data_IF_510472295657
#
_entry.id   IF_510472295657
#
_cell.length_a   1.000
_cell.length_b   1.000
_cell.length_c   1.000
_cell.angle_alpha   90.00
_cell.angle_beta   90.00
_cell.angle_gamma   90.00
#
_symmetry.space_group_name_H-M   'P 1'
#
loop_
_entity.id
_entity.type
_entity.pdbx_description
1 polymer ?
#
# COMPACT_ATOMS: atom_id res chain seq x y z
N UNK A 1 -8.94 2.97 -26.09
CA UNK A 1 -8.55 2.87 -25.03
C UNK A 1 -7.00 2.65 -25.24
N UNK A 2 -6.13 3.14 -24.44
CA UNK A 2 -4.49 2.66 -24.43
C UNK A 2 -4.40 1.60 -23.17
N UNK A 3 -3.59 0.53 -24.16
CA UNK A 3 -3.02 -0.92 -23.55
C UNK A 3 -1.78 -0.41 -22.92
N UNK A 4 -1.01 -0.89 -21.85
CA UNK A 4 0.36 -1.10 -21.24
C UNK A 4 0.33 -2.53 -20.71
N UNK A 5 1.67 -2.66 -21.32
CA UNK A 5 2.21 -4.15 -20.00
C UNK A 5 3.57 -3.25 -19.64
N UNK A 6 3.96 -4.42 -18.26
CA UNK A 6 5.10 -4.33 -17.66
C UNK A 6 5.91 -5.72 -17.59
N UNK A 7 6.96 -5.24 -17.65
CA UNK A 7 8.07 -6.23 -17.84
C UNK A 7 8.69 -6.10 -16.65
N UNK A 8 9.21 -6.66 -15.52
CA UNK A 8 10.34 -6.74 -14.64
C UNK A 8 11.58 -7.75 -15.14
N UNK A 9 12.66 -7.34 -14.96
CA UNK A 9 13.70 -8.21 -15.59
C UNK A 9 14.09 -8.57 -14.04
N UNK A 10 14.96 -9.95 -13.82
CA UNK A 10 15.44 -9.57 -12.39
C UNK A 10 15.48 -11.28 -11.80
N UNK A 11 16.32 -12.53 -11.64
CA UNK A 11 16.48 -13.59 -11.17
C UNK A 11 15.80 -13.46 -9.90
N UNK A 12 16.09 -12.30 -9.11
CA UNK A 12 15.62 -12.29 -7.71
C UNK A 12 14.19 -12.82 -7.70
N UNK A 13 12.97 -12.17 -8.41
CA UNK A 13 11.97 -11.47 -8.61
C UNK A 13 11.11 -13.29 -9.25
N UNK A 14 11.78 -14.12 -9.61
CA UNK A 14 11.08 -15.18 -10.20
C UNK A 14 11.66 -16.36 -8.89
N UNK A 15 12.57 -16.15 -8.37
CA UNK A 15 13.07 -17.03 -6.76
C UNK A 15 12.36 -16.55 -5.90
N UNK A 16 11.22 -15.53 -6.33
CA UNK A 16 10.42 -14.84 -4.92
C UNK A 16 11.13 -14.23 -3.50
N UNK A 17 12.74 -14.01 -4.00
CA UNK A 17 13.69 -13.49 -2.84
C UNK A 17 13.34 -11.55 -2.57
N UNK A 18 12.96 -10.96 -3.77
CA UNK A 18 11.95 -9.70 -3.84
C UNK A 18 10.91 -9.49 -4.18
N UNK A 19 9.74 -8.71 -3.39
CA UNK A 19 8.39 -8.12 -4.03
C UNK A 19 8.76 -7.61 -5.04
N UNK A 20 7.87 -7.71 -6.16
CA UNK A 20 7.89 -6.56 -7.33
C UNK A 20 7.08 -5.51 -7.16
N UNK A 21 7.54 -4.39 -6.57
CA UNK A 21 6.76 -3.36 -5.55
C UNK A 21 7.12 -2.24 -6.83
N UNK A 22 7.92 -2.72 -7.76
CA UNK A 22 8.25 -1.72 -9.65
C UNK A 22 7.29 -1.56 -10.37
N UNK A 23 6.38 -2.60 -10.33
CA UNK A 23 5.48 -3.19 -11.47
C UNK A 23 4.18 -2.69 -11.00
N UNK A 24 3.98 -2.64 -9.85
CA UNK A 24 2.79 -2.23 -8.96
C UNK A 24 2.75 -0.47 -8.93
N UNK A 25 3.72 0.04 -8.58
CA UNK A 25 3.95 1.61 -8.72
C UNK A 25 3.86 2.11 -10.04
N UNK A 26 4.44 1.35 -11.18
CA UNK A 26 3.96 1.78 -12.75
C UNK A 26 2.98 1.61 -13.15
N UNK A 27 2.25 0.51 -12.41
CA UNK A 27 0.26 0.06 -13.18
C UNK A 27 -0.59 1.11 -12.29
N UNK A 28 0.08 1.87 -11.65
CA UNK A 28 -0.78 3.09 -10.40
C UNK A 28 -0.96 4.15 -10.82
N UNK A 29 0.60 4.60 -11.41
CA UNK A 29 0.85 5.70 -12.29
C UNK A 29 0.21 5.97 -13.76
N UNK A 30 0.64 4.87 -14.08
CA UNK A 30 -0.18 4.49 -15.79
C UNK A 30 -1.47 4.64 -15.30
N UNK A 31 -2.07 3.71 -14.78
CA UNK A 31 -3.58 3.86 -14.87
C UNK A 31 -4.04 4.90 -14.38
N UNK A 32 -3.30 5.94 -13.61
CA UNK A 32 -3.91 7.33 -13.13
C UNK A 32 -3.75 8.51 -14.55
N UNK A 33 -3.20 8.06 -15.80
CA UNK A 33 -2.58 8.73 -16.99
C UNK A 33 -3.72 8.04 -18.09
N UNK A 34 -5.05 7.31 -17.58
CA UNK A 34 -5.63 6.65 -18.69
C UNK A 34 -5.36 5.12 -19.43
N UNK A 35 -3.96 4.54 -18.78
CA UNK A 35 -3.52 3.95 -19.35
C UNK A 35 -3.63 2.49 -18.77
N UNK A 36 -4.62 1.48 -19.56
CA UNK A 36 -4.97 0.28 -18.88
C UNK A 36 -3.89 -0.75 -18.77
N UNK A 37 -3.24 -1.46 -17.81
CA UNK A 37 -1.85 -2.35 -17.68
C UNK A 37 -2.94 -3.90 -17.83
N UNK A 38 -2.93 -4.31 -18.83
CA UNK A 38 -3.27 -5.63 -19.55
C UNK A 38 -2.41 -6.57 -18.67
N UNK A 39 -0.99 -6.42 -18.73
CA UNK A 39 -0.13 -7.40 -18.19
C UNK A 39 0.99 -6.91 -17.15
N UNK A 40 1.39 -7.58 -16.79
CA UNK A 40 2.60 -7.70 -15.59
C UNK A 40 3.50 -8.68 -15.70
N UNK A 41 4.46 -9.11 -16.21
CA UNK A 41 5.41 -10.14 -16.19
C UNK A 41 6.83 -10.00 -15.50
N UNK A 42 7.39 -11.20 -14.94
CA UNK A 42 8.32 -11.01 -14.68
C UNK A 42 8.92 -12.24 -15.46
N UNK A 43 10.77 -11.72 -15.43
CA UNK A 43 11.58 -12.50 -16.30
C UNK A 43 13.10 -12.67 -15.80
N UNK A 44 13.68 -13.49 -16.11
CA UNK A 44 15.09 -13.36 -15.66
C UNK A 44 16.23 -12.87 -16.09
N UNK A 45 17.31 -12.72 -16.18
CA UNK A 45 18.33 -11.96 -16.34
C UNK A 45 18.94 -12.90 -17.85
N UNK A 46 17.71 -12.94 -18.39
CA UNK A 46 17.90 -14.19 -20.01
C UNK A 46 17.69 -13.64 -21.78
N UNK A 47 18.71 -13.69 -22.26
CA UNK A 47 17.66 -12.60 -23.08
C UNK A 47 16.79 -13.19 -23.99
N UNK A 48 17.13 -14.56 -24.37
CA UNK A 48 15.94 -15.43 -25.28
C UNK A 48 14.62 -14.82 -24.37
N UNK A 49 14.62 -14.74 -23.51
CA UNK A 49 13.04 -14.41 -22.48
C UNK A 49 12.82 -13.20 -22.33
N UNK A 50 14.05 -11.73 -22.88
CA UNK A 50 13.59 -10.81 -22.35
C UNK A 50 12.90 -10.58 -24.12
N UNK A 51 13.40 -11.12 -24.98
CA UNK A 51 12.92 -10.81 -26.18
C UNK A 51 11.96 -11.53 -26.65
N UNK A 52 11.56 -12.28 -26.12
CA UNK A 52 10.21 -12.93 -26.06
C UNK A 52 8.94 -12.37 -25.40
N UNK A 53 9.18 -12.13 -24.14
CA UNK A 53 8.45 -11.14 -23.23
C UNK A 53 7.88 -9.92 -24.21
N UNK A 54 9.07 -9.32 -24.78
CA UNK A 54 8.95 -8.08 -25.53
C UNK A 54 8.19 -8.71 -26.81
N UNK A 55 8.04 -9.54 -27.99
CA UNK A 55 7.46 -9.59 -28.81
C UNK A 55 6.03 -10.24 -28.36
N UNK A 56 6.04 -11.24 -27.42
CA UNK A 56 4.11 -11.48 -26.51
C UNK A 56 3.24 -10.11 -26.32
N UNK A 57 4.39 -9.31 -25.29
CA UNK A 57 3.62 -8.48 -25.14
C UNK A 57 3.33 -6.81 -26.22
N UNK A 58 4.29 -6.85 -26.80
CA UNK A 58 3.90 -5.83 -28.12
C UNK A 58 2.87 -6.24 -28.79
N UNK A 59 2.11 -7.29 -29.19
CA UNK A 59 0.66 -8.10 -29.69
C UNK A 59 -0.54 -7.34 -29.12
N UNK A 60 0.05 -7.05 -28.22
CA UNK A 60 -1.79 -6.56 -27.02
C UNK A 60 -1.62 -5.46 -26.79
N UNK A 61 -0.21 -4.78 -26.44
CA UNK A 61 -0.34 -3.00 -26.02
C UNK A 61 0.53 -2.31 -26.80
N UNK A 62 -0.17 -1.07 -26.36
CA UNK A 62 0.54 0.35 -27.39
C UNK A 62 1.31 0.52 -26.91
N UNK A 63 1.80 0.02 -25.20
CA UNK A 63 3.08 0.68 -24.26
C UNK A 63 3.80 0.13 -23.31
N UNK A 64 4.89 -0.82 -23.67
CA UNK A 64 5.66 -1.46 -23.10
C UNK A 64 6.34 -1.01 -22.19
N UNK A 65 6.40 -1.08 -20.80
CA UNK A 65 7.78 -0.42 -19.89
C UNK A 65 8.27 -1.85 -19.50
N UNK A 66 9.36 -1.46 -19.30
CA UNK A 66 10.67 -2.34 -18.49
C UNK A 66 11.39 -2.09 -17.51
N UNK A 67 11.64 -2.33 -16.58
CA UNK A 67 12.10 -2.40 -15.27
C UNK A 67 13.15 -3.28 -14.28
N UNK A 68 14.21 -3.04 -14.51
CA UNK A 68 15.88 -4.23 -14.32
C UNK A 68 16.80 -4.42 -15.26
N UNK A 69 17.80 -4.74 -14.96
CA UNK A 69 18.87 -4.95 -15.98
C UNK A 69 19.57 -3.82 -16.29
N UNK A 70 19.46 -2.61 -15.59
CA UNK A 70 20.40 -1.32 -16.57
C UNK A 70 21.53 -0.99 -15.66
N UNK A 71 22.02 -1.99 -14.61
CA UNK A 71 22.95 -1.60 -13.57
C UNK A 71 24.31 -2.15 -14.36
N UNK A 72 25.52 -1.86 -13.64
CA UNK A 72 27.27 -1.87 -14.06
C UNK A 72 27.42 -3.85 -14.22
N UNK A 73 26.95 -4.41 -14.49
CA UNK A 73 27.17 -5.83 -13.86
C UNK A 73 26.64 -6.70 -14.62
N UNK A 74 27.42 -7.68 -14.70
CA UNK A 74 27.39 -8.58 -16.14
C UNK A 74 26.02 -9.61 -15.87
N UNK A 75 25.53 -9.53 -15.60
CA UNK A 75 23.71 -9.71 -14.82
C UNK A 75 22.84 -8.78 -15.89
N UNK A 76 23.28 -7.70 -15.86
CA UNK A 76 23.17 -6.55 -16.49
C UNK A 76 22.73 -6.16 -17.98
N UNK A 77 22.22 -7.13 -18.52
CA UNK A 77 21.93 -7.44 -20.01
C UNK A 77 20.51 -6.89 -20.74
N UNK A 78 20.03 -6.42 -20.17
CA UNK A 78 18.84 -5.19 -20.66
C UNK A 78 18.95 -4.69 -21.40
N UNK A 79 19.86 -3.40 -21.45
CA UNK A 79 20.80 -2.82 -22.42
C UNK A 79 21.46 -3.21 -23.90
N UNK A 80 21.72 -4.36 -23.55
CA UNK A 80 22.19 -5.02 -25.28
C UNK A 80 21.60 -5.52 -25.37
N UNK A 81 20.67 -6.34 -24.72
CA UNK A 81 19.37 -6.88 -25.45
C UNK A 81 18.75 -6.32 -26.12
N UNK A 82 17.85 -4.64 -25.80
CA UNK A 82 16.86 -3.83 -26.50
C UNK A 82 17.84 -2.83 -27.58
N UNK A 83 19.09 -3.30 -27.25
CA UNK A 83 20.31 -2.19 -28.44
C UNK A 83 19.86 -3.57 -29.74
N UNK A 84 20.25 -4.96 -29.55
CA UNK A 84 19.75 -5.74 -30.28
C UNK A 84 18.54 -5.84 -31.27
N UNK A 85 17.51 -5.87 -30.32
CA UNK A 85 16.05 -5.89 -30.38
C UNK A 85 15.49 -4.99 -31.52
N UNK A 86 15.92 -3.86 -30.97
CA UNK A 86 15.53 -2.75 -32.07
C UNK A 86 16.71 -2.00 -33.36
N UNK A 87 17.55 -3.17 -33.34
CA UNK A 87 18.84 -2.94 -34.39
C UNK A 87 19.42 -1.81 -34.23
N UNK A 88 19.83 -1.63 -33.42
CA UNK A 88 20.72 -0.35 -32.87
C UNK A 88 22.15 -1.00 -32.34
N UNK A 89 23.35 0.38 -32.39
CA UNK A 89 24.44 -0.39 -31.55
C UNK A 89 24.70 0.78 -30.57
N UNK A 90 25.63 0.16 -29.44
CA UNK A 90 25.86 0.60 -28.43
C UNK A 90 26.35 2.06 -28.34
N UNK A 91 26.53 3.09 -27.91
CA UNK A 91 27.50 4.49 -28.46
C UNK A 91 27.40 5.13 -26.91
N UNK A 92 28.64 5.80 -26.60
CA UNK A 92 28.75 6.42 -25.06
C UNK A 92 27.70 7.65 -25.33
N UNK A 93 26.88 7.85 -24.65
CA UNK A 93 26.14 8.98 -24.54
C UNK A 93 26.93 10.10 -23.33
N UNK A 94 28.05 11.48 -24.14
CA UNK A 94 28.35 11.93 -23.31
C UNK A 94 27.74 12.97 -22.04
N UNK A 95 26.01 12.86 -22.13
CA UNK A 95 25.37 14.01 -20.98
C UNK A 95 25.27 12.56 -20.34
N UNK A 96 25.23 11.75 -20.13
CA UNK A 96 25.07 10.01 -19.25
C UNK A 96 26.14 10.16 -18.57
N UNK A 97 27.36 10.65 -19.19
CA UNK A 97 28.84 10.25 -18.94
C UNK A 97 29.58 11.27 -17.84
N UNK A 98 28.79 12.61 -18.29
CA UNK A 98 29.31 13.60 -17.39
C UNK A 98 28.31 13.75 -16.18
N UNK A 99 27.26 13.50 -16.40
CA UNK A 99 26.09 13.05 -14.87
C UNK A 99 26.89 11.68 -14.07
N UNK A 100 26.91 10.88 -14.73
CA UNK A 100 28.21 9.79 -13.76
C UNK A 100 29.33 10.39 -13.15
N UNK A 101 29.81 11.08 -14.08
CA UNK A 101 30.88 11.76 -13.36
C UNK A 101 30.88 12.34 -11.96
N UNK A 102 30.13 13.80 -12.53
CA UNK A 102 29.26 14.35 -11.39
C UNK A 102 28.56 13.96 -9.81
N UNK A 103 28.16 12.10 -10.29
CA UNK A 103 27.50 12.14 -9.32
C UNK A 103 29.16 11.40 -8.10
N UNK A 104 29.49 10.46 -9.02
CA UNK A 104 30.97 9.94 -8.42
C UNK A 104 31.45 11.18 -7.67
N UNK A 105 31.81 12.12 -8.27
CA UNK A 105 33.08 12.79 -8.23
C UNK A 105 32.37 13.81 -6.94
N UNK A 106 30.89 14.61 -6.58
CA UNK A 106 30.78 15.49 -5.88
C UNK A 106 29.78 14.81 -5.13
N UNK A 107 28.83 13.93 -5.53
CA UNK A 107 27.86 13.34 -4.57
C UNK A 107 28.30 12.49 -3.98
N UNK A 108 28.91 11.06 -4.57
CA UNK A 108 29.29 10.27 -3.37
C UNK A 108 30.58 9.87 -3.02
N UNK A 109 31.20 11.34 -3.62
CA UNK A 109 32.57 11.66 -3.14
C UNK A 109 34.02 10.93 -3.05
N UNK A 110 33.90 9.60 -4.02
CA UNK A 110 34.56 8.69 -4.06
C UNK A 110 35.58 9.29 -4.84
N UNK A 111 37.21 9.31 -4.12
CA UNK A 111 38.53 9.45 -4.15
C UNK A 111 38.54 8.69 -5.87
N UNK A 112 39.51 9.10 -6.60
CA UNK A 112 40.05 7.79 -7.72
C UNK A 112 39.33 8.31 -9.52
N UNK A 113 39.66 8.05 -10.49
CA UNK A 113 39.36 7.56 -11.75
C UNK A 113 37.73 6.89 -11.56
N UNK A 114 37.17 6.85 -12.52
CA UNK A 114 35.68 5.96 -12.44
C UNK A 114 36.37 4.84 -13.52
N UNK A 115 36.05 4.04 -12.92
CA UNK A 115 36.35 2.62 -13.03
C UNK A 115 35.24 2.49 -14.42
N UNK A 116 36.17 1.46 -15.33
CA UNK A 116 35.51 1.39 -16.48
C UNK A 116 34.18 0.50 -16.61
N UNK A 117 33.38 -0.25 -15.43
CA UNK A 117 32.11 -0.25 -14.97
C UNK A 117 30.83 0.75 -15.48
N UNK A 118 31.79 1.80 -14.45
CA UNK A 118 31.08 3.12 -14.04
C UNK A 118 30.52 3.88 -15.52
N UNK A 119 31.91 3.38 -16.72
CA UNK A 119 31.89 4.53 -17.85
C UNK A 119 31.13 3.74 -18.79
N UNK A 120 30.66 2.76 -18.76
CA UNK A 120 29.71 1.27 -19.46
C UNK A 120 28.24 1.76 -18.73
N UNK A 121 28.11 2.30 -17.95
CA UNK A 121 26.65 3.26 -17.20
C UNK A 121 26.37 4.40 -18.73
N UNK A 122 26.96 4.69 -18.99
CA UNK A 122 26.98 5.72 -20.12
C UNK A 122 26.60 5.19 -21.32
N UNK A 123 27.11 4.27 -21.72
CA UNK A 123 26.67 3.10 -22.63
C UNK A 123 24.93 3.03 -22.94
N UNK A 124 24.13 3.61 -24.02
CA UNK A 124 23.12 3.30 -24.68
C UNK A 124 22.87 3.33 -25.92
N UNK A 125 21.52 2.45 -26.64
CA UNK A 125 21.38 2.04 -28.05
C UNK A 125 21.22 3.36 -28.61
N UNK A 126 22.00 3.68 -29.60
CA UNK A 126 21.42 4.93 -30.16
C UNK A 126 20.69 4.82 -31.27
N UNK A 127 19.72 3.98 -31.24
CA UNK A 127 17.96 3.49 -31.68
C UNK A 127 17.01 3.67 -30.36
N UNK A 128 17.32 4.68 -29.30
CA UNK A 128 16.84 5.18 -28.38
C UNK A 128 16.65 6.94 -28.18
N UNK A 129 15.53 7.80 -27.44
CA UNK A 129 15.88 8.81 -26.95
C UNK A 129 16.13 8.33 -25.20
N UNK A 130 17.37 8.77 -24.97
CA UNK A 130 17.65 8.85 -23.63
C UNK A 130 16.80 10.11 -22.47
N UNK A 131 16.57 9.23 -21.25
CA UNK A 131 15.90 9.64 -20.44
C UNK A 131 16.98 9.76 -19.12
N UNK A 132 16.87 10.87 -19.15
CA UNK A 132 17.90 11.68 -18.39
C UNK A 132 17.42 11.10 -16.41
N UNK A 133 18.42 10.34 -15.80
CA UNK A 133 18.03 9.77 -14.45
C UNK A 133 18.34 10.76 -13.55
N UNK A 134 18.53 11.99 -12.76
CA UNK A 134 18.51 12.64 -11.53
C UNK A 134 18.86 11.90 -10.80
N UNK A 135 18.65 10.75 -10.25
CA UNK A 135 18.61 10.17 -9.17
C UNK A 135 19.81 8.96 -9.08
N UNK A 136 20.23 8.58 -10.34
CA UNK A 136 21.32 7.52 -9.90
C UNK A 136 21.82 7.30 -11.67
N UNK A 137 22.83 6.36 -11.73
CA UNK A 137 23.97 6.53 -12.97
C UNK A 137 22.90 5.70 -14.32
N UNK A 138 22.27 4.75 -13.93
CA UNK A 138 21.50 4.14 -15.38
C UNK A 138 20.43 4.68 -15.63
N UNK A 139 20.62 5.88 -17.08
CA UNK A 139 19.48 6.65 -17.33
C UNK A 139 18.77 5.18 -18.17
N UNK A 140 16.90 5.96 -18.31
CA UNK A 140 15.87 5.45 -18.74
C UNK A 140 15.88 5.88 -20.07
N UNK A 141 15.41 4.81 -21.27
CA UNK A 141 15.36 4.62 -22.46
C UNK A 141 14.01 4.49 -23.34
N UNK A 142 14.27 5.59 -23.72
CA UNK A 142 12.46 5.57 -24.98
C UNK A 142 12.80 4.64 -26.16
N UNK A 143 12.06 3.79 -26.59
CA UNK A 143 11.99 3.42 -27.94
C UNK A 143 10.71 3.44 -28.42
N UNK A 144 10.65 3.93 -29.93
CA UNK A 144 9.47 3.81 -30.83
C UNK A 144 9.52 2.80 -31.90
N UNK A 145 8.94 2.09 -31.76
CA UNK A 145 8.47 0.91 -33.01
C UNK A 145 7.25 0.11 -33.48
N UNK A 146 7.11 0.47 -34.70
CA UNK A 146 5.65 -0.01 -35.35
C UNK A 146 4.64 0.46 -34.87
N UNK A 147 4.14 1.25 -34.46
CA UNK A 147 3.30 2.54 -33.45
C UNK A 147 3.37 2.68 -32.09
N UNK A 148 4.02 1.44 -31.65
CA UNK A 148 4.09 1.30 -30.26
C UNK A 148 5.20 2.05 -29.44
N UNK A 149 5.66 2.18 -28.19
CA UNK A 149 6.27 2.89 -27.37
C UNK A 149 6.87 1.91 -26.28
N UNK A 150 8.03 1.61 -25.93
CA UNK A 150 9.15 0.45 -25.42
C UNK A 150 9.89 1.59 -24.32
N UNK A 151 9.57 1.58 -23.14
CA UNK A 151 10.44 2.47 -21.70
C UNK A 151 11.42 1.41 -21.21
N UNK A 152 12.35 1.65 -21.26
CA UNK A 152 13.12 0.67 -20.05
C UNK A 152 13.65 1.55 -18.86
N UNK A 153 13.78 1.16 -17.78
CA UNK A 153 13.88 1.70 -16.61
C UNK A 153 14.87 0.98 -15.38
N UNK A 154 15.12 2.12 -14.66
CA UNK A 154 16.26 1.13 -13.35
C UNK A 154 15.67 0.19 -12.67
N UNK A 155 16.03 -0.82 -12.17
CA UNK A 155 14.89 -1.74 -11.09
C UNK A 155 15.30 -1.13 -9.62
N UNK A 156 16.14 -0.05 -9.71
CA UNK A 156 16.29 0.96 -8.34
C UNK A 156 14.61 1.50 -7.94
N UNK A 157 14.20 1.65 -6.64
CA UNK A 157 12.72 1.99 -6.87
C UNK A 157 12.71 3.63 -6.99
N UNK A 158 13.67 4.03 -5.80
CA UNK A 158 13.78 5.70 -6.24
C UNK A 158 14.13 6.25 -7.42
N UNK A 159 14.84 5.60 -7.86
CA UNK A 159 15.26 6.17 -9.46
C UNK A 159 14.14 5.89 -10.81
N UNK A 160 13.51 4.82 -10.19
CA UNK A 160 12.08 4.23 -11.38
C UNK A 160 10.99 5.65 -11.12
N UNK A 161 10.97 5.60 -10.30
CA UNK A 161 10.00 6.56 -9.58
C UNK A 161 10.08 7.83 -10.11
N UNK A 162 11.28 8.66 -9.80
CA UNK A 162 11.65 9.40 -10.88
C UNK A 162 11.24 9.68 -12.19
N UNK A 163 12.11 8.65 -12.54
CA UNK A 163 11.75 8.89 -14.05
C UNK A 163 10.45 8.54 -14.76
N UNK A 164 9.69 7.43 -13.73
CA UNK A 164 8.26 7.26 -14.36
C UNK A 164 7.98 9.25 -14.21
N UNK A 165 7.81 9.90 -12.86
CA UNK A 165 7.40 11.01 -12.90
C UNK A 165 7.46 11.63 -13.69
N UNK A 166 8.83 12.50 -13.42
CA UNK A 166 9.70 13.52 -14.31
C UNK A 166 9.55 13.38 -15.60
N UNK A 167 9.95 11.97 -16.19
CA UNK A 167 10.07 12.08 -17.87
C UNK A 167 9.24 11.24 -18.62
N UNK A 168 8.44 9.71 -18.30
CA UNK A 168 7.53 9.08 -18.93
C UNK A 168 6.41 9.35 -18.86
N UNK A 169 6.04 10.15 -18.10
CA UNK A 169 4.91 10.20 -17.87
C UNK A 169 4.26 11.17 -18.55
N UNK A 170 5.07 12.32 -18.50
CA UNK A 170 4.95 13.77 -19.24
C UNK A 170 4.62 13.30 -20.94
N UNK A 171 5.79 13.01 -21.33
CA UNK A 171 6.31 12.13 -22.69
C UNK A 171 5.05 11.45 -23.47
N UNK A 172 4.44 10.36 -22.50
CA UNK A 172 3.70 9.50 -22.84
C UNK A 172 2.08 10.71 -22.79
N UNK A 173 1.49 11.71 -22.21
CA UNK A 173 0.85 12.27 -22.48
C UNK A 173 0.77 13.16 -23.78
N UNK A 174 2.02 13.79 -24.07
CA UNK A 174 2.50 14.11 -25.43
C UNK A 174 2.22 13.26 -26.88
N UNK A 175 2.70 12.02 -26.34
CA UNK A 175 2.29 11.19 -27.50
C UNK A 175 0.94 10.43 -28.12
N UNK A 176 0.33 10.45 -26.39
CA UNK A 176 -1.15 9.97 -26.96
C UNK A 176 -2.03 10.51 -26.27
N UNK A 177 -2.90 10.78 -27.03
CA UNK A 177 -4.68 11.34 -26.49
C UNK A 177 -5.19 10.36 -25.55
N UNK A 178 -4.87 10.64 -24.14
CA UNK A 178 -5.04 9.94 -23.11
C UNK A 178 -6.88 9.83 -22.71
N UNK A 179 -7.00 8.26 -22.52
CA UNK A 179 -8.88 7.94 -22.24
C UNK A 179 -8.85 8.39 -20.77
N UNK A 180 -9.91 8.87 -20.26
CA UNK A 180 -10.01 8.97 -19.08
C UNK A 180 -10.64 7.88 -18.19
N UNK A 181 -9.93 7.31 -17.06
CA UNK A 181 -10.25 6.72 -15.84
C UNK A 181 -10.18 6.93 -14.93
N UNK A 182 -11.77 6.84 -14.36
CA UNK A 182 -11.48 7.12 -12.16
C UNK A 182 -12.09 6.32 -11.73
N UNK A 183 -11.34 6.33 -10.73
CA UNK A 183 -11.79 5.42 -9.66
C UNK A 183 -12.05 5.85 -8.11
N UNK A 184 -13.11 5.21 -8.12
CA UNK A 184 -13.78 5.39 -6.21
C UNK A 184 -13.90 4.58 -5.61
N UNK A 185 -12.44 4.60 -4.71
CA UNK A 185 -12.84 3.25 -3.63
C UNK A 185 -14.10 3.68 -1.88
N UNK A 186 -14.64 2.98 -2.24
CA UNK A 186 -15.77 3.00 -1.01
C UNK A 186 -15.31 2.06 0.45
N UNK A 187 -14.63 2.24 1.46
CA UNK A 187 -14.02 1.00 2.54
C UNK A 187 -15.13 1.06 3.43
N UNK A 188 -15.29 -0.10 3.75
CA UNK A 188 -16.68 -0.80 4.55
C UNK A 188 -15.67 -1.79 5.71
N UNK A 189 -16.11 -1.48 6.89
CA UNK A 189 -15.96 -2.46 7.99
C UNK A 189 -17.28 -2.69 9.11
N UNK A 190 -16.47 -4.16 9.40
CA UNK A 190 -17.21 -5.16 10.01
C UNK A 190 -18.43 -6.04 9.28
N UNK A 191 -18.45 -5.81 8.40
CA UNK A 191 -19.10 -7.07 7.11
C UNK A 191 -18.26 -7.80 6.44
N UNK A 192 -18.52 -8.77 5.75
CA UNK A 192 -18.09 -9.89 5.51
C UNK A 192 -18.47 -9.55 3.74
N UNK A 193 -17.92 -9.81 2.32
CA UNK A 193 -17.95 -10.01 1.56
C UNK A 193 -19.07 -10.24 1.06
N UNK A 194 -19.19 -11.49 1.07
CA UNK A 194 -20.66 -11.77 0.96
C UNK A 194 -21.82 -11.50 0.85
N UNK A 195 -21.42 -11.18 2.31
CA UNK A 195 -23.16 -10.48 2.97
C UNK A 195 -22.90 -8.44 2.38
N UNK A 196 -22.04 -8.33 2.21
CA UNK A 196 -21.89 -7.04 1.67
C UNK A 196 -22.42 -7.15 -0.04
N UNK A 197 -22.23 -8.11 -1.11
CA UNK A 197 -22.26 -8.54 -2.29
C UNK A 197 -24.02 -8.37 -2.47
N UNK A 198 -24.66 -9.64 -1.29
CA UNK A 198 -25.90 -9.63 -0.95
C UNK A 198 -26.70 -8.58 -1.26
N UNK A 199 -26.44 -7.25 -0.43
CA UNK A 199 -27.33 -6.13 -0.10
C UNK A 199 -27.05 -5.40 -0.96
N UNK A 200 -25.93 -5.56 -2.01
CA UNK A 200 -26.06 -4.14 -2.55
C UNK A 200 -26.36 -4.86 -4.22
N UNK A 201 -26.67 -6.35 -4.50
CA UNK A 201 -26.83 -6.84 -5.97
C UNK A 201 -27.56 -6.21 -6.38
N UNK A 202 -28.74 -5.41 -6.37
CA UNK A 202 -29.78 -5.19 -7.37
C UNK A 202 -29.26 -3.65 -7.92
N UNK A 203 -28.54 -2.71 -6.92
CA UNK A 203 -27.70 -1.13 -6.99
C UNK A 203 -26.49 -2.21 -8.68
N UNK A 204 -25.58 -2.93 -7.98
CA UNK A 204 -24.66 -3.24 -8.47
C UNK A 204 -25.07 -3.96 -10.31
N UNK A 205 -26.48 -4.68 -9.83
CA UNK A 205 -26.81 -5.22 -11.52
C UNK A 205 -27.62 -4.08 -12.51
N UNK A 206 -27.68 -2.74 -11.66
CA UNK A 206 -28.35 -1.22 -12.57
C UNK A 206 -27.16 -0.54 -13.21
N UNK A 207 -25.85 -0.93 -12.50
CA UNK A 207 -24.47 -0.07 -12.82
C UNK A 207 -24.30 0.26 -14.56
N UNK A 208 -24.00 1.32 -14.85
CA UNK A 208 -23.40 1.18 -16.54
C UNK A 208 -22.85 0.90 -16.83
N UNK A 209 -23.05 0.25 -17.86
CA UNK A 209 -21.61 -0.59 -18.97
C UNK A 209 -20.55 -0.34 -18.28
N UNK A 210 -20.04 0.87 -18.64
CA UNK A 210 -18.71 1.52 -18.56
C UNK A 210 -17.92 1.57 -17.35
N UNK A 211 -19.26 1.60 -16.00
CA UNK A 211 -18.88 1.37 -14.24
C UNK A 211 -18.51 -0.14 -14.47
N UNK A 212 -17.43 -0.20 -13.53
CA UNK A 212 -17.36 -2.25 -12.63
C UNK A 212 -17.09 -1.46 -11.57
N UNK A 213 -17.51 -2.47 -10.79
CA UNK A 213 -17.41 -2.26 -9.19
C UNK A 213 -16.07 -4.11 -8.85
N UNK A 214 -15.77 -3.02 -8.07
CA UNK A 214 -14.42 -4.14 -7.39
C UNK A 214 -14.67 -4.51 -5.99
N UNK A 215 -14.64 -5.86 -5.39
CA UNK A 215 -14.61 -6.32 -4.15
C UNK A 215 -13.15 -6.12 -3.32
N UNK A 216 -12.63 -5.66 -2.80
CA UNK A 216 -11.34 -6.14 -2.32
C UNK A 216 -11.61 -6.15 -0.84
N UNK A 217 -11.21 -7.44 -0.09
CA UNK A 217 -11.30 -7.59 0.69
C UNK A 217 -10.41 -7.64 1.56
N UNK A 218 -10.03 -7.15 2.72
CA UNK A 218 -8.96 -7.17 3.78
C UNK A 218 -9.33 -7.32 5.37
N UNK A 219 -8.71 -8.17 6.07
CA UNK A 219 -8.88 -8.67 7.16
C UNK A 219 -10.49 -7.86 7.93
N UNK A 220 -11.40 -8.20 7.70
CA UNK A 220 -12.82 -8.15 7.81
C UNK A 220 -13.21 -6.71 7.75
N UNK A 221 -12.76 -6.09 6.81
CA UNK A 221 -12.91 -4.65 6.00
C UNK A 221 -12.96 -5.29 4.15
N UNK A 222 -13.65 -4.70 3.91
CA UNK A 222 -13.92 -4.54 2.39
C UNK A 222 -13.87 -2.81 1.53
N UNK A 223 -13.23 -3.02 0.63
CA UNK A 223 -13.30 -1.66 -0.15
C UNK A 223 -13.99 -2.20 -1.29
N UNK A 224 -14.57 -1.22 -1.61
CA UNK A 224 -15.71 -1.41 -2.86
C UNK A 224 -15.18 -0.28 -3.71
N UNK A 225 -14.29 -0.82 -5.49
CA UNK A 225 -13.78 -0.14 -5.67
C UNK A 225 -14.58 -0.02 -7.03
N UNK A 226 -15.67 1.20 -7.33
CA UNK A 226 -15.98 1.38 -8.83
C UNK A 226 -14.94 2.03 -9.58
N UNK A 227 -14.79 1.22 -11.04
CA UNK A 227 -14.09 1.76 -11.95
C UNK A 227 -14.80 2.67 -13.24
N UNK A 228 -15.04 3.87 -13.71
CA UNK A 228 -15.65 4.63 -14.69
C UNK A 228 -14.28 4.91 -15.78
N UNK A 229 -14.82 4.24 -17.26
CA UNK A 229 -14.46 4.99 -18.71
C UNK A 229 -14.70 5.44 -19.42
N UNK A 230 -13.84 6.31 -20.13
CA UNK A 230 -14.61 6.84 -21.25
C UNK A 230 -13.32 8.15 -21.64
N UNK A 231 -14.18 9.21 -21.94
CA UNK A 231 -13.24 10.19 -22.78
C UNK A 231 -13.46 11.30 -22.01
N UNK A 232 -14.44 11.80 -21.30
CA UNK A 232 -14.69 13.04 -20.63
C UNK A 232 -14.56 12.43 -19.07
N UNK A 233 -13.24 13.02 -18.29
CA UNK A 233 -13.32 12.68 -17.31
C UNK A 233 -14.59 13.40 -16.18
N UNK A 234 -14.90 14.55 -16.35
CA UNK A 234 -15.46 15.46 -15.70
C UNK A 234 -17.40 14.65 -15.43
N UNK A 235 -17.25 13.99 -17.07
CA UNK A 235 -18.62 13.29 -16.73
C UNK A 235 -18.51 11.85 -15.82
N UNK A 236 -17.20 10.98 -16.47
CA UNK A 236 -17.11 9.97 -15.50
C UNK A 236 -17.34 10.43 -14.19
N UNK A 237 -16.93 11.42 -13.55
CA UNK A 237 -16.60 12.28 -11.79
C UNK A 237 -18.29 12.14 -11.51
N UNK A 238 -19.21 13.02 -11.85
CA UNK A 238 -20.63 13.20 -12.18
C UNK A 238 -21.20 11.64 -12.01
N UNK A 239 -20.99 10.53 -12.63
CA UNK A 239 -21.58 9.54 -13.05
C UNK A 239 -21.38 8.24 -11.44
N UNK A 240 -19.72 8.65 -10.80
CA UNK A 240 -19.27 7.65 -10.07
C UNK A 240 -20.42 8.61 -8.90
N UNK A 241 -19.90 10.30 -8.79
CA UNK A 241 -20.70 10.74 -7.80
C UNK A 241 -22.53 10.02 -7.45
N UNK A 242 -23.16 9.90 -8.80
CA UNK A 242 -24.37 9.80 -8.77
C UNK A 242 -24.77 8.50 -7.79
N UNK A 243 -23.58 7.42 -8.75
CA UNK A 243 -23.64 5.77 -8.01
C UNK A 243 -23.09 5.92 -6.52
N UNK A 244 -22.37 6.55 -6.40
CA UNK A 244 -21.84 6.99 -4.82
C UNK A 244 -23.33 7.28 -3.64
N UNK A 245 -23.84 8.18 -4.51
CA UNK A 245 -25.10 8.93 -3.33
C UNK A 245 -26.20 7.62 -3.44
N UNK A 246 -26.22 6.52 -4.45
CA UNK A 246 -27.34 5.73 -4.46
C UNK A 246 -26.69 4.50 -3.67
N UNK A 247 -25.46 4.24 -3.18
CA UNK A 247 -25.00 3.26 -2.69
C UNK A 247 -24.92 3.49 -1.18
N UNK A 248 -24.74 4.84 -0.77
CA UNK A 248 -24.35 4.78 0.28
C UNK A 248 -25.27 4.62 1.46
N UNK A 249 -26.83 4.80 1.13
CA UNK A 249 -27.47 4.30 1.70
C UNK A 249 -27.90 2.90 2.43
N UNK A 250 -27.75 1.77 1.25
CA UNK A 250 -27.72 0.52 1.24
C UNK A 250 -26.57 0.01 2.11
N UNK A 251 -25.34 1.00 2.47
CA UNK A 251 -24.66 0.04 3.10
C UNK A 251 -23.91 0.95 4.25
N UNK A 252 -24.77 1.86 4.83
CA UNK A 252 -25.05 3.12 6.02
C UNK A 252 -24.64 2.54 6.89
N UNK A 253 -24.81 0.76 7.65
CA UNK A 253 -24.30 0.35 9.04
C UNK A 253 -22.62 -0.18 8.95
N UNK A 254 -21.86 0.10 7.52
CA UNK A 254 -20.86 -0.53 7.30
C UNK A 254 -19.74 0.47 6.67
N UNK A 255 -20.28 1.46 6.48
CA UNK A 255 -19.86 2.52 5.63
C UNK A 255 -18.75 3.11 6.50
N UNK A 256 -17.44 3.48 6.07
CA UNK A 256 -16.14 4.29 6.58
C UNK A 256 -15.96 5.64 6.39
N UNK A 257 -15.65 5.49 4.93
CA UNK A 257 -15.23 6.39 4.13
C UNK A 257 -14.85 6.22 3.02
N UNK A 258 -15.51 7.43 1.77
CA UNK A 258 -15.50 7.45 0.31
C UNK A 258 -14.32 7.81 -0.16
N UNK A 259 -12.73 7.44 0.53
CA UNK A 259 -11.71 7.74 0.33
C UNK A 259 -10.75 6.38 0.24
N UNK A 260 -9.78 5.70 -0.35
CA UNK A 260 -8.41 4.81 0.07
C UNK A 260 -7.75 5.09 1.00
N UNK A 261 -8.64 5.22 2.18
CA UNK A 261 -7.56 5.71 3.30
C UNK A 261 -7.67 3.97 4.27
N UNK A 262 -6.66 4.12 4.77
CA UNK A 262 -6.38 2.76 6.04
C UNK A 262 -7.12 3.31 7.07
N UNK A 263 -7.43 2.71 8.10
CA UNK A 263 -8.59 2.63 9.21
C UNK A 263 -7.57 3.73 10.51
N UNK A 264 -6.49 3.83 10.21
CA UNK A 264 -5.33 4.74 11.13
C UNK A 264 -5.40 6.05 10.51
N UNK A 265 -6.04 6.05 9.40
CA UNK A 265 -5.46 7.33 8.86
C UNK A 265 -6.88 8.07 9.28
N UNK A 266 -8.23 6.82 9.15
CA UNK A 266 -9.47 7.60 9.31
C UNK A 266 -9.53 8.03 10.74
N UNK A 267 -9.35 7.41 11.38
CA UNK A 267 -8.64 7.35 13.08
C UNK A 267 -7.74 9.08 12.91
N UNK A 268 -7.09 8.91 12.55
CA UNK A 268 -5.84 10.15 12.86
C UNK A 268 -6.50 11.12 12.31
N UNK A 269 -7.16 11.58 11.29
CA UNK A 269 -7.89 12.40 10.75
C UNK A 269 -9.30 13.27 11.38
N UNK A 270 -9.85 12.09 11.78
CA UNK A 270 -11.04 12.25 13.04
C UNK A 270 -10.57 13.04 13.99
N UNK A 271 -9.66 12.55 15.02
CA UNK A 271 -9.32 12.37 16.10
C UNK A 271 -8.69 14.16 16.22
N UNK A 272 -7.51 14.74 14.52
CA UNK A 272 -7.57 15.83 14.12
C UNK A 272 -8.51 16.93 14.13
N UNK A 273 -9.22 16.59 13.44
CA UNK A 273 -10.60 17.50 13.07
C UNK A 273 -10.77 18.01 13.74
N UNK A 274 -11.18 17.18 14.97
CA UNK A 274 -11.88 17.05 16.75
C UNK A 274 -10.68 18.11 17.44
N UNK A 275 -9.52 17.96 17.26
CA UNK A 275 -8.26 18.57 18.32
C UNK A 275 -8.09 17.65 19.64
N UNK A 276 -8.83 16.28 19.17
CA UNK A 276 -8.46 15.22 20.22
C UNK A 276 -7.60 14.65 20.23
N UNK A 277 -7.39 13.95 21.40
CA UNK A 277 -6.29 12.69 21.62
C UNK A 277 -6.34 11.14 21.77
N UNK A 278 -5.71 10.54 21.36
CA UNK A 278 -5.64 8.93 21.96
C UNK A 278 -4.31 8.62 22.10
N UNK A 279 -4.44 7.05 22.94
CA UNK A 279 -3.50 6.35 23.28
C UNK A 279 -3.54 5.24 23.04
N UNK A 280 -2.64 4.27 23.59
CA UNK A 280 -3.14 2.76 23.75
C UNK A 280 -2.53 2.30 24.65
N UNK A 281 -2.62 0.90 25.53
CA UNK A 281 -2.15 -0.34 26.58
C UNK A 281 -2.45 -1.71 25.90
N UNK A 282 -1.33 -1.86 25.46
CA UNK A 282 -1.03 -2.96 24.17
C UNK A 282 -0.67 -4.35 24.68
N UNK A 283 -0.80 -4.85 24.89
CA UNK A 283 -0.95 -6.28 25.67
C UNK A 283 -0.60 -7.22 24.44
N UNK A 284 -1.51 -8.05 23.72
CA UNK A 284 -0.91 -9.02 22.81
C UNK A 284 -0.85 -8.75 21.41
N UNK A 285 -0.79 -7.12 20.98
CA UNK A 285 -0.78 -6.37 19.58
C UNK A 285 1.04 -6.36 19.76
N UNK A 286 1.53 -6.24 21.45
CA UNK A 286 3.14 -5.53 21.53
C UNK A 286 3.57 -4.32 20.47
N UNK A 287 2.83 -3.21 20.70
CA UNK A 287 3.30 -1.91 19.75
C UNK A 287 2.54 -1.94 18.45
N UNK A 288 1.87 -3.00 17.99
CA UNK A 288 0.93 -2.80 16.70
C UNK A 288 -0.04 -1.97 16.19
N UNK A 289 -0.84 -1.29 17.45
CA UNK A 289 -1.34 -0.64 17.04
C UNK A 289 -0.57 1.02 17.16
N UNK A 290 0.55 1.35 18.43
CA UNK A 290 1.39 2.39 17.72
C UNK A 290 1.91 2.41 16.75
N UNK A 291 2.62 1.37 16.27
CA UNK A 291 3.06 1.06 15.02
C UNK A 291 2.34 2.11 13.79
N UNK A 292 1.17 1.43 13.91
CA UNK A 292 -0.05 1.78 13.08
C UNK A 292 -0.54 3.44 12.96
N UNK A 293 -0.56 4.02 14.28
CA UNK A 293 -0.74 5.30 14.65
C UNK A 293 0.19 5.99 14.46
N UNK A 294 1.52 5.52 13.86
CA UNK A 294 2.86 6.48 14.33
C UNK A 294 3.17 6.62 12.29
N UNK A 295 2.71 6.20 11.69
CA UNK A 295 3.11 5.99 9.96
C UNK A 295 2.70 6.73 9.07
N UNK A 296 2.02 7.82 9.74
CA UNK A 296 1.72 8.73 9.01
C UNK A 296 2.24 10.41 9.83
N UNK A 297 2.52 11.18 8.84
CA UNK A 297 3.40 12.20 9.45
C UNK A 297 2.63 12.99 10.21
N UNK A 298 2.65 13.81 11.26
CA UNK A 298 2.07 14.38 12.16
C UNK A 298 1.11 13.90 13.10
N UNK A 299 1.37 12.29 13.39
CA UNK A 299 0.41 12.09 14.49
C UNK A 299 0.73 12.19 15.74
N UNK A 300 1.93 13.18 16.23
CA UNK A 300 2.37 13.80 16.93
C UNK A 300 1.11 14.58 17.85
N UNK A 301 0.03 15.48 16.62
CA UNK A 301 -0.58 16.33 16.83
C UNK A 301 -2.16 15.23 17.61
N UNK A 302 -2.07 14.15 17.39
CA UNK A 302 -3.15 13.16 18.10
C UNK A 302 -3.22 11.98 18.86
N UNK A 303 -1.66 11.85 18.38
CA UNK A 303 -1.53 10.01 19.27
C UNK A 303 -0.05 10.50 20.19
N UNK A 304 -0.26 9.95 21.66
CA UNK A 304 0.67 10.51 22.37
C UNK A 304 1.24 9.53 22.91
N UNK A 305 0.67 8.21 22.65
CA UNK A 305 1.91 7.30 23.04
C UNK A 305 1.41 6.13 23.17
N UNK A 306 2.02 4.56 23.59
CA UNK A 306 1.15 3.45 24.32
C UNK A 306 1.99 3.26 25.36
N UNK A 307 1.44 2.05 26.46
CA UNK A 307 2.03 1.85 27.48
C UNK A 307 2.07 -0.46 26.81
N UNK A 308 3.13 -0.63 26.12
CA UNK A 308 2.98 -2.07 26.20
C UNK A 308 3.67 -2.72 27.46
N UNK A 309 2.40 -3.51 27.69
CA UNK A 309 2.22 -4.09 29.38
C UNK A 309 2.38 -5.70 28.91
N UNK A 310 3.17 -6.06 27.97
CA UNK A 310 3.05 -7.66 27.77
C UNK A 310 3.73 -8.63 28.81
N UNK A 311 4.14 -8.00 30.08
CA UNK A 311 3.86 -8.75 31.55
C UNK A 311 2.95 -8.29 31.58
N UNK A 312 2.59 -9.32 33.24
CA UNK A 312 1.56 -8.70 33.51
C UNK A 312 1.99 -7.94 35.51
N UNK A 313 3.17 -7.69 35.26
CA UNK A 313 3.60 -6.87 36.42
C UNK A 313 3.68 -5.37 36.28
N UNK A 314 3.73 -4.76 34.33
CA UNK A 314 3.70 -4.25 33.54
C UNK A 314 2.38 -3.61 33.96
N UNK A 315 0.83 -4.55 33.98
CA UNK A 315 -0.21 -3.93 34.24
C UNK A 315 -0.40 -3.55 35.54
N UNK A 316 0.14 -3.98 36.17
CA UNK A 316 0.09 -4.09 37.80
C UNK A 316 0.54 -2.21 37.98
N UNK A 317 1.97 -2.21 37.72
CA UNK A 317 2.57 -1.23 38.21
C UNK A 317 2.49 0.37 37.54
N UNK A 318 2.21 -0.09 36.10
CA UNK A 318 2.27 1.32 35.52
C UNK A 318 0.53 1.45 35.10
N UNK A 319 -0.14 0.75 34.37
CA UNK A 319 -1.74 0.45 34.53
C UNK A 319 -2.48 0.98 35.60
N UNK A 320 -2.17 0.34 37.21
CA UNK A 320 -2.73 -0.08 37.89
C UNK A 320 -4.24 -0.77 37.82
N UNK A 321 -3.57 -1.90 37.13
CA UNK A 321 -4.48 -3.08 36.97
C UNK A 321 -4.41 -3.41 38.37
N UNK A 322 -5.83 -3.98 39.06
CA UNK A 322 -5.49 -5.12 40.11
C UNK A 322 -5.08 -6.16 40.05
N UNK A 323 -4.19 -6.75 41.08
CA UNK A 323 -3.41 -7.64 41.13
C UNK A 323 -4.67 -9.04 41.30
N UNK A 324 -5.77 -8.31 42.10
CA UNK A 324 -6.46 -10.04 42.32
C UNK A 324 -7.59 -10.06 41.27
N UNK A 325 -7.27 -9.22 40.04
CA UNK A 325 -8.54 -9.23 39.20
C UNK A 325 -7.42 -10.29 38.07
N UNK A 326 -6.27 -10.15 37.65
CA UNK A 326 -5.09 -10.78 37.29
C UNK A 326 -5.23 -12.23 37.49
N UNK A 327 -5.28 -12.23 38.77
CA UNK A 327 -5.07 -13.67 39.33
C UNK A 327 -6.58 -14.33 39.62
N UNK A 328 -7.14 -14.20 39.68
CA UNK A 328 -8.45 -14.52 39.74
C UNK A 328 -9.10 -15.14 38.13
N UNK A 329 -9.37 -13.97 37.23
CA UNK A 329 -9.50 -13.75 35.71
C UNK A 329 -8.82 -14.05 35.14
N UNK A 330 -7.83 -13.96 35.20
CA UNK A 330 -6.13 -13.81 34.25
C UNK A 330 -6.23 -12.53 33.39
N UNK A 331 -5.32 -12.27 32.71
CA UNK A 331 -5.04 -10.93 31.86
C UNK A 331 -5.64 -10.74 31.03
N UNK A 332 -6.25 -12.26 30.35
CA UNK A 332 -7.01 -12.09 29.18
C UNK A 332 -8.59 -11.73 29.46
N UNK A 333 -9.24 -10.90 29.90
CA UNK A 333 -10.35 -10.50 30.07
C UNK A 333 -11.09 -9.29 30.50
N UNK A 334 -11.98 -9.38 30.28
CA UNK A 334 -12.88 -7.66 30.59
C UNK A 334 -12.59 -6.89 31.62
N UNK A 335 -12.58 -6.97 32.94
CA UNK A 335 -12.36 -6.60 33.60
C UNK A 335 -11.05 -6.18 33.61
N UNK A 336 -9.84 -6.60 32.82
CA UNK A 336 -8.56 -6.09 32.91
C UNK A 336 -8.68 -5.17 31.54
N UNK A 337 -8.91 -5.56 30.67
CA UNK A 337 -8.58 -4.33 29.21
C UNK A 337 -9.75 -3.65 29.99
N UNK A 338 -10.87 -2.81 30.81
CA UNK A 338 -11.19 -2.06 31.26
C UNK A 338 -10.43 -1.18 32.32
N UNK A 339 -9.71 -1.70 33.12
CA UNK A 339 -8.91 -0.99 34.00
C UNK A 339 -7.44 -0.88 33.25
N UNK A 340 -6.94 -1.61 31.95
CA UNK A 340 -5.95 -0.92 30.99
C UNK A 340 -6.48 0.35 30.41
N UNK A 341 -7.75 0.25 30.03
CA UNK A 341 -7.78 2.08 29.38
C UNK A 341 -7.58 2.80 30.45
N UNK A 342 -8.31 2.53 31.73
CA UNK A 342 -8.25 3.67 32.64
C UNK A 342 -6.78 4.35 33.13
N UNK A 343 -6.27 2.64 33.28
CA UNK A 343 -4.30 3.24 33.14
C UNK A 343 -4.00 4.42 32.10
N UNK A 344 -4.35 3.57 30.88
CA UNK A 344 -3.96 4.85 30.37
C UNK A 344 -3.91 5.91 29.62
N UNK A 345 -5.83 6.18 30.25
CA UNK A 345 -5.98 7.57 30.12
C UNK A 345 -5.51 8.47 30.97
N UNK A 346 -5.27 8.17 32.32
CA UNK A 346 -4.45 8.67 33.41
C UNK A 346 -3.36 8.97 32.90
N UNK A 347 -2.05 7.56 33.11
CA UNK A 347 -0.94 7.80 32.62
C UNK A 347 -0.28 8.57 31.35
N UNK A 348 -0.80 8.56 30.31
CA UNK A 348 -0.92 9.37 28.78
C UNK A 348 -1.89 10.44 28.48
N UNK A 349 -2.73 10.57 29.64
CA UNK A 349 -3.59 12.20 29.56
C UNK A 349 -4.25 12.61 28.03
N UNK A 350 -4.64 11.10 27.84
CA UNK A 350 -5.46 11.00 26.55
C UNK A 350 -6.65 12.09 26.66
N UNK A 351 -7.76 12.06 25.36
CA UNK A 351 -9.19 11.82 25.45
C UNK A 351 -9.75 10.37 25.66
N UNK A 352 -9.08 9.52 24.59
CA UNK A 352 -9.70 8.32 24.05
C UNK A 352 -8.24 7.14 24.57
N UNK A 353 -8.68 6.48 24.72
CA UNK A 353 -7.60 4.89 24.71
C UNK A 353 -7.90 3.91 24.45
N UNK A 354 -7.40 2.81 24.03
CA UNK A 354 -7.61 1.53 23.43
C UNK A 354 -7.00 0.32 24.35
N UNK A 355 -7.55 -0.46 24.83
CA UNK A 355 -6.28 -1.70 25.02
C UNK A 355 -6.69 -2.95 24.53
N UNK A 356 -5.85 -3.74 24.74
CA UNK A 356 -5.54 -5.36 23.76
C UNK A 356 -5.44 -6.05 24.94
N UNK A 357 -5.83 -7.36 24.99
CA UNK A 357 -5.18 -8.10 26.00
C UNK A 357 -5.50 -9.32 25.24
N UNK A 358 -5.23 -11.05 24.79
CA UNK A 358 -4.97 -11.71 23.88
C UNK A 358 -4.48 -12.95 24.05
N UNK A 359 -4.97 -14.09 22.89
CA UNK A 359 -4.00 -14.89 23.45
C UNK A 359 -3.65 -15.36 21.80
N UNK A 360 -2.58 -15.00 21.09
CA UNK A 360 -2.28 -14.82 20.02
C UNK A 360 -1.72 -16.40 18.97
N UNK A 361 -1.63 -16.88 20.13
CA UNK A 361 -1.26 -18.55 19.29
C UNK A 361 0.33 -18.28 18.81
N UNK A 362 0.99 -19.35 18.59
CA UNK A 362 0.39 -20.78 18.05
C UNK A 362 -0.14 -21.53 19.68
N UNK A 363 0.52 -20.79 21.03
CA UNK A 363 0.70 -22.09 22.37
C UNK A 363 -0.13 -20.77 23.36
N UNK A 364 -0.28 -21.06 24.43
CA UNK A 364 -1.00 -20.18 25.51
C UNK A 364 -2.36 -20.08 25.87
N UNK A 365 -2.98 -21.15 24.70
CA UNK A 365 -4.40 -21.43 25.11
C UNK A 365 -5.12 -22.55 25.66
N UNK A 366 -6.19 -22.33 26.15
CA UNK A 366 -6.66 -23.50 27.39
C UNK A 366 -8.38 -23.46 26.80
N UNK A 367 -9.19 -24.18 27.19
CA UNK A 367 -10.08 -24.95 26.68
C UNK A 367 -11.19 -23.58 26.95
N UNK A 368 -11.07 -23.02 28.55
CA UNK A 368 -11.79 -21.69 28.35
C UNK A 368 -11.44 -20.56 28.16
N UNK A 369 -10.17 -20.39 27.55
CA UNK A 369 -9.38 -18.80 26.67
C UNK A 369 -8.74 -19.81 25.72
N UNK A 370 -9.28 -19.75 24.31
CA UNK A 370 -8.69 -20.39 23.09
C UNK A 370 -7.64 -19.64 22.67
N UNK A 371 -6.61 -20.32 21.68
CA UNK A 371 -5.92 -19.39 21.13
C UNK A 371 -6.86 -18.83 19.94
N UNK A 372 -6.63 -17.05 19.95
CA UNK A 372 -7.68 -16.15 19.01
C UNK A 372 -8.37 -15.92 19.80
N UNK A 373 -8.36 -16.02 21.30
CA UNK A 373 -9.58 -15.33 22.22
C UNK A 373 -8.80 -13.67 22.68
N UNK A 374 -9.45 -12.87 22.34
CA UNK A 374 -8.76 -11.08 22.50
C UNK A 374 -9.92 -9.93 23.21
N UNK A 375 -9.91 -9.54 24.34
CA UNK A 375 -10.60 -8.89 24.65
C UNK A 375 -9.90 -7.20 24.45
N UNK A 376 -10.54 -6.55 23.65
CA UNK A 376 -10.75 -5.00 23.05
C UNK A 376 -11.69 -4.00 23.89
N UNK A 377 -10.89 -3.17 24.68
CA UNK A 377 -11.54 -1.95 25.19
C UNK A 377 -11.00 -0.49 24.58
N UNK A 378 -12.32 -0.09 24.35
CA UNK A 378 -12.05 1.66 23.95
C UNK A 378 -12.95 2.63 24.91
N UNK A 379 -12.09 3.39 24.97
CA UNK A 379 -13.16 4.75 25.76
C UNK A 379 -12.72 6.12 26.13
N UNK A 380 -13.36 6.82 26.64
CA UNK A 380 -12.68 8.20 27.33
C UNK A 380 -12.89 7.69 28.46
N UNK A 381 -12.77 9.04 29.63
CA UNK A 381 -12.94 9.31 31.00
C UNK A 381 -14.48 9.05 31.41
N UNK A 382 -15.37 8.49 30.71
CA UNK A 382 -16.67 8.48 31.49
C UNK A 382 -17.39 7.53 31.06
N UNK A 383 -17.03 7.25 29.43
CA UNK A 383 -17.80 5.48 29.22
C UNK A 383 -16.43 4.68 28.31
N UNK A 384 -16.17 3.52 28.84
CA UNK A 384 -15.60 2.56 28.40
C UNK A 384 -16.55 1.29 27.77
N UNK A 385 -16.16 0.67 26.31
CA UNK A 385 -16.93 -0.21 25.53
C UNK A 385 -15.96 -1.30 25.65
N UNK A 386 -16.35 -2.59 25.95
CA UNK A 386 -15.39 -3.75 25.59
C UNK A 386 -16.65 -4.68 24.38
N UNK A 387 -14.94 -5.12 23.54
CA UNK A 387 -16.05 -6.46 22.74
C UNK A 387 -15.12 -7.51 22.90
N UNK A 388 -15.24 -9.13 22.85
CA UNK A 388 -14.84 -10.27 22.96
C UNK A 388 -14.08 -10.58 21.19
N UNK A 389 -13.14 -10.93 21.12
CA UNK A 389 -13.44 -11.26 19.53
C UNK A 389 -12.45 -13.04 19.12
N UNK A 390 -12.88 -13.73 18.58
CA UNK A 390 -12.35 -14.98 18.58
C UNK A 390 -11.83 -15.36 16.94
N UNK A 391 -10.79 -15.19 16.91
CA UNK A 391 -9.81 -14.98 15.39
C UNK A 391 -9.58 -16.62 15.59
N UNK A 392 -9.23 -16.48 14.39
CA UNK A 392 -8.98 -18.74 14.18
C UNK A 392 -7.22 -18.56 12.96
N UNK A 393 -6.67 -17.03 12.69
CA UNK A 393 -5.44 -17.40 12.03
C UNK A 393 -4.14 -17.72 12.89
N UNK A 394 -3.12 -17.33 11.89
CA UNK A 394 -2.37 -17.45 12.51
C UNK A 394 -1.59 -16.08 13.63
N UNK A 395 -0.46 -16.37 14.50
CA UNK A 395 -0.21 -15.72 15.09
C UNK A 395 -0.35 -13.86 14.20
N UNK A 396 0.53 -13.70 14.00
CA UNK A 396 0.95 -12.33 12.95
C UNK A 396 -0.52 -11.72 12.29
N UNK A 397 -1.47 -12.49 11.64
CA UNK A 397 -2.72 -12.17 11.26
C UNK A 397 -3.93 -11.76 12.51
N UNK A 398 -3.73 -12.60 13.74
CA UNK A 398 -4.16 -12.45 14.99
C UNK A 398 -3.92 -10.90 15.65
N UNK A 399 -2.58 -10.43 15.75
CA UNK A 399 -2.57 -9.05 15.78
C UNK A 399 -2.96 -8.06 14.93
N UNK A 400 -2.81 -8.17 13.45
CA UNK A 400 -3.54 -7.19 12.63
C UNK A 400 -4.58 -6.87 12.81
N UNK A 401 -5.35 -8.72 12.80
CA UNK A 401 -7.14 -7.96 13.03
C UNK A 401 -7.58 -7.80 14.11
N UNK A 402 -6.79 -7.44 15.60
CA UNK A 402 -6.72 -7.30 16.99
C UNK A 402 -7.08 -5.38 16.36
N UNK A 403 -5.78 -5.09 15.74
CA UNK A 403 -5.36 -3.78 16.03
C UNK A 403 -6.51 -2.98 15.31
N UNK A 404 -7.05 -3.40 13.52
CA UNK A 404 -8.12 -3.09 13.13
C UNK A 404 -9.32 -3.24 13.43
N UNK A 405 -9.50 -3.81 14.23
CA UNK A 405 -11.02 -4.01 15.07
C UNK A 405 -10.81 -3.07 16.07
N UNK A 406 -9.75 -2.64 16.72
CA UNK A 406 -9.55 -2.06 17.64
C UNK A 406 -9.65 -0.61 17.29
N UNK A 407 -9.22 -0.33 16.25
CA UNK A 407 -8.88 1.09 15.57
C UNK A 407 -10.62 1.11 15.22
N UNK A 408 -11.31 0.45 14.68
CA UNK A 408 -12.80 0.27 14.25
C UNK A 408 -13.24 0.58 15.10
N UNK A 409 -13.28 0.00 16.31
CA UNK A 409 -14.37 0.15 17.94
C UNK A 409 -13.94 1.77 18.06
N UNK A 410 -12.71 2.04 18.12
CA UNK A 410 -12.27 3.51 18.81
C UNK A 410 -13.05 4.30 17.51
N UNK A 411 -12.66 4.39 16.02
CA UNK A 411 -13.76 5.08 15.28
C UNK A 411 -15.19 5.35 15.81
N UNK A 412 -15.97 4.45 15.53
CA UNK A 412 -17.50 3.61 16.34
C UNK A 412 -18.13 4.55 17.37
N UNK A 413 -17.03 4.61 18.64
CA UNK A 413 -17.26 5.19 19.55
C UNK A 413 -16.99 6.68 19.50
N UNK A 414 -15.87 7.44 18.72
CA UNK A 414 -15.77 8.75 18.64
C UNK A 414 -16.71 9.17 17.75
N UNK A 415 -17.80 8.22 17.16
CA UNK A 415 -19.32 8.83 16.48
C UNK A 415 -20.35 8.81 17.30
N UNK A 416 -19.91 8.07 18.19
CA UNK A 416 -21.16 7.89 19.27
C UNK A 416 -22.27 6.66 18.77
N UNK A 417 -21.47 6.10 17.60
CA UNK A 417 -22.37 4.54 16.78
C UNK A 417 -21.84 3.32 18.32
N UNK A 418 -22.68 2.37 17.95
CA UNK A 418 -22.40 1.68 18.84
C UNK A 418 -20.89 0.40 18.24
N UNK A 419 -20.01 0.92 19.10
CA UNK A 419 -18.62 0.15 18.65
C UNK A 419 -18.85 -1.26 18.49
N UNK A 420 -19.37 -1.88 19.02
CA UNK A 420 -19.60 -3.61 19.03
C UNK A 420 -20.01 -3.63 17.68
N UNK A 421 -20.53 -3.39 16.64
CA UNK A 421 -21.66 -3.31 15.89
C UNK A 421 -20.45 -4.23 14.79
#
# INVERSE_FOLDING_TARGET
>A
MIYGSIITIGDELLIGQVVDTNSAYIAQEMNKIGVWIRQRIAVGDVKEDIKKALDEESKHSDIIILTGGLGPTADDITKPVLCEYFGGQMIVNEQVLDHVRYLFEKVYRRPGPLLDVNIKQAEVPNVCSVLHNERGTAPGMWFESKGKVFVSLPGVPHEMKGLMQEKVIPKLKEHFTMPAIVHQVIFTAGVGESMLADRIKDWEAALPKHIKLAYLPNYGMVRLRMTATGDDKNKLEEEIESQLKQLKPLIADWYVIDNDLTMQQVVGKMLKERKQTTSSAESCTGGYIAHLLTLDAGASSNYKGTVVCYDNQVKIDVLKVDKKDIDELGAVSEPVVIQMVKGALEVLKTDYAIATSGIMGPDGGSEKKPVGMVWVAVGNKDKIVTKEFQFRFDRVRNIELTAMNALNMLRRFILDVDPRS
#
